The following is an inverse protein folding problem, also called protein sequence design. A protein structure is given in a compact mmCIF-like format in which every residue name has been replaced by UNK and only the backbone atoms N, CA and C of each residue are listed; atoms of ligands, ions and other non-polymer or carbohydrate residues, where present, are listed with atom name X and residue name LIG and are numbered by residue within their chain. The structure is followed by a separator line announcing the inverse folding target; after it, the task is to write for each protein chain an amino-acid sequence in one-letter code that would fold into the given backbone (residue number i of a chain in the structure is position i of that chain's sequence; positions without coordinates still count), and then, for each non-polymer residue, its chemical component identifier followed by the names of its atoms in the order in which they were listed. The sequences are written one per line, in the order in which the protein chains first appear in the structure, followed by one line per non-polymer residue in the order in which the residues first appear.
data_IF_434507349880
#
_entry.id   IF_434507349880
#
_cell.length_a   1.000
_cell.length_b   1.000
_cell.length_c   1.000
_cell.angle_alpha   90.00
_cell.angle_beta   90.00
_cell.angle_gamma   90.00
#
_symmetry.space_group_name_H-M   'P 1'
#
loop_
_entity.id
_entity.type
_entity.pdbx_description
1 polymer ?
#
# COMPACT_ATOMS: atom_id res chain seq x y z
N UNK A 1 5.83 -1.21 -14.96
CA UNK A 1 6.09 -1.19 -13.39
C UNK A 1 5.32 -2.33 -12.42
N UNK A 2 5.45 -3.47 -11.63
CA UNK A 2 4.66 -3.78 -11.12
C UNK A 2 4.50 -4.09 -10.05
N UNK A 3 3.45 -4.22 -9.47
CA UNK A 3 3.21 -3.94 -7.51
C UNK A 3 3.22 -4.94 -6.85
N UNK A 4 3.33 -4.87 -5.30
CA UNK A 4 3.70 -5.58 -4.58
C UNK A 4 2.63 -5.23 -3.40
N UNK A 5 1.46 -5.88 -2.78
CA UNK A 5 0.66 -6.04 -1.50
C UNK A 5 1.07 -6.74 -0.44
N UNK A 6 2.15 -6.41 0.59
CA UNK A 6 2.16 -7.24 1.79
C UNK A 6 0.89 -7.50 2.76
N UNK A 7 0.54 -7.93 2.54
CA UNK A 7 -0.99 -8.52 3.54
C UNK A 7 -0.64 -9.94 4.44
N UNK A 8 0.38 -10.30 4.98
CA UNK A 8 0.92 -10.59 6.09
C UNK A 8 0.60 -10.16 7.49
N UNK A 9 1.37 -10.49 8.20
CA UNK A 9 1.64 -10.72 9.74
C UNK A 9 0.31 -11.08 10.65
N UNK A 10 1.11 -11.76 12.01
CA UNK A 10 0.31 -12.12 13.01
C UNK A 10 -1.06 -11.62 13.47
N UNK A 11 -0.68 -10.15 13.14
CA UNK A 11 -2.34 -9.75 13.76
C UNK A 11 -2.03 -9.23 15.31
N UNK A 12 -1.36 -9.71 15.93
CA UNK A 12 -1.46 -9.83 16.99
C UNK A 12 -2.06 -8.82 18.39
N UNK A 13 -1.56 -7.54 17.82
CA UNK A 13 -1.75 -6.15 18.42
C UNK A 13 -3.40 -6.12 18.05
N UNK A 14 -3.89 -6.84 17.58
CA UNK A 14 -5.60 -6.55 17.16
C UNK A 14 -6.51 -7.83 17.71
N UNK A 15 -5.64 -8.65 18.47
CA UNK A 15 -6.44 -9.70 19.00
C UNK A 15 -7.61 -9.43 20.11
N UNK A 16 -8.63 -9.91 20.04
CA UNK A 16 -9.23 -11.08 19.47
C UNK A 16 -9.78 -10.96 17.97
N UNK A 17 -9.67 -9.79 17.72
CA UNK A 17 -10.34 -9.50 15.79
C UNK A 17 -9.56 -10.45 14.91
N UNK A 18 -8.33 -10.29 15.09
CA UNK A 18 -7.67 -11.22 13.87
C UNK A 18 -7.04 -12.77 14.11
N UNK A 19 -7.80 -13.44 15.51
CA UNK A 19 -7.64 -14.89 15.57
C UNK A 19 -8.53 -16.00 14.57
N UNK A 20 -9.34 -15.11 13.76
CA UNK A 20 -10.17 -16.07 12.68
C UNK A 20 -10.32 -15.39 11.57
N UNK A 21 -9.10 -13.79 11.15
CA UNK A 21 -9.31 -13.26 9.79
C UNK A 21 -8.06 -12.51 9.82
N UNK A 22 -7.44 -12.90 8.67
CA UNK A 22 -6.38 -11.36 8.14
C UNK A 22 -6.63 -10.23 8.66
N UNK A 23 -6.34 -9.10 9.45
CA UNK A 23 -6.43 -7.69 9.39
C UNK A 23 -6.52 -7.17 8.34
N UNK A 24 -5.87 -7.47 7.09
CA UNK A 24 -6.29 -6.98 5.55
C UNK A 24 -7.60 -6.98 4.96
N UNK A 25 -8.66 -7.84 5.57
CA UNK A 25 -9.62 -8.53 5.14
C UNK A 25 -10.80 -8.09 6.42
N UNK A 26 -9.99 -7.63 6.97
CA UNK A 26 -11.29 -6.64 8.19
C UNK A 26 -12.31 -5.59 7.56
N UNK A 27 -13.07 -5.08 7.94
CA UNK A 27 -14.16 -3.75 6.78
C UNK A 27 -13.55 -2.65 7.63
N UNK A 28 -13.22 -1.97 6.82
CA UNK A 28 -12.63 -0.43 7.26
C UNK A 28 -13.72 0.55 6.66
N UNK A 29 -15.28 0.89 7.30
CA UNK A 29 -16.27 1.19 7.01
C UNK A 29 -16.92 0.15 6.09
N UNK A 30 -17.14 0.28 4.77
CA UNK A 30 -18.01 -0.58 4.05
C UNK A 30 -17.53 -1.18 2.81
N UNK A 31 -16.16 -1.54 3.17
CA UNK A 31 -14.92 -2.28 2.20
C UNK A 31 -13.84 -2.91 2.98
N UNK A 32 -13.45 -4.35 2.70
CA UNK A 32 -12.40 -4.68 2.85
C UNK A 32 -10.95 -4.13 2.80
N UNK A 33 -10.39 -3.64 4.01
CA UNK A 33 -8.81 -3.03 3.97
C UNK A 33 -8.41 -3.27 2.82
N UNK A 34 -8.04 -4.09 2.63
CA UNK A 34 -6.93 -4.92 1.61
C UNK A 34 -7.64 -3.72 0.12
N UNK A 35 -8.52 -3.25 -0.31
CA UNK A 35 -9.02 -2.83 -0.99
C UNK A 35 -8.29 -1.03 -1.03
N UNK A 36 -8.05 -0.61 -0.47
CA UNK A 36 -7.37 0.72 -0.32
C UNK A 36 -5.98 0.75 -0.68
N UNK A 37 -5.20 -0.35 -0.39
CA UNK A 37 -3.85 -0.43 -1.13
C UNK A 37 -3.78 -0.95 -2.31
N UNK A 38 -4.72 -1.59 -2.67
CA UNK A 38 -4.93 -2.00 -4.17
C UNK A 38 -5.53 -1.03 -4.86
N UNK A 39 -6.41 -0.11 -4.76
CA UNK A 39 -6.61 0.94 -5.10
C UNK A 39 -5.18 2.08 -5.69
N UNK A 40 -4.57 2.09 -4.26
CA UNK A 40 -3.24 2.84 -4.23
C UNK A 40 -2.36 2.64 -5.22
N UNK A 41 -2.06 1.45 -5.81
CA UNK A 41 -1.79 0.86 -6.86
C UNK A 41 -1.96 0.53 -7.81
N UNK A 42 -3.09 0.82 -8.15
CA UNK A 42 -4.25 1.27 -9.45
C UNK A 42 -4.12 2.71 -9.82
N UNK A 43 -4.17 3.28 -9.13
CA UNK A 43 -4.03 4.62 -9.25
C UNK A 43 -2.85 5.38 -9.82
N UNK A 44 -1.93 4.66 -9.20
CA UNK A 44 -0.14 4.65 -9.50
C UNK A 44 -0.50 4.18 -11.16
N UNK A 45 -0.84 3.38 -11.83
CA UNK A 45 -1.03 2.91 -13.29
C UNK A 45 -1.05 1.91 -12.72
N UNK A 46 -0.80 1.09 -11.96
CA UNK A 46 0.18 -0.26 -11.90
C UNK A 46 -1.13 -1.45 -11.98
N UNK A 47 -1.37 -2.44 -12.64
CA UNK A 47 -2.59 -3.35 -13.23
C UNK A 47 -1.70 -4.94 -12.56
N UNK A 48 -0.41 -5.67 -13.01
CA UNK A 48 0.18 -6.38 -12.36
C UNK A 48 0.68 -6.39 -11.29
N UNK A 49 -0.28 -7.08 -9.92
CA UNK A 49 -0.22 -6.91 -8.60
C UNK A 49 0.10 -8.20 -8.45
N UNK A 50 1.22 -8.14 -7.40
CA UNK A 50 1.45 -9.62 -6.49
C UNK A 50 0.71 -9.51 -5.01
N UNK A 51 -0.13 -10.35 -4.69
CA UNK A 51 -0.74 -10.20 -3.18
C UNK A 51 0.28 -11.30 -2.29
N UNK A 52 0.70 -10.77 -1.24
CA UNK A 52 1.82 -11.78 -0.63
C UNK A 52 1.14 -11.50 0.89
N UNK A 53 1.04 -13.20 1.39
CA UNK A 53 0.09 -13.67 2.49
C UNK A 53 0.53 -14.70 3.51
N UNK A 54 0.24 -14.69 4.05
CA UNK A 54 0.14 -15.94 5.07
C UNK A 54 -0.74 -17.31 4.78
N UNK A 55 -0.01 -18.50 4.84
CA UNK A 55 -0.92 -19.49 4.24
C UNK A 55 -1.82 -19.75 4.91
N UNK A 56 -2.44 -19.74 5.84
CA UNK A 56 -3.48 -19.46 6.07
C UNK A 56 -4.98 -18.44 5.69
N UNK A 57 -3.92 -17.18 5.26
CA UNK A 57 -5.23 -16.22 5.13
C UNK A 57 -5.27 -16.19 3.07
N UNK A 58 -3.94 -16.61 2.71
CA UNK A 58 -3.91 -16.20 1.31
C UNK A 58 -5.09 -16.82 0.12
N UNK A 59 -5.97 -18.16 0.76
CA UNK A 59 -6.45 -18.41 0.16
C UNK A 59 -8.06 -17.90 -0.08
N UNK A 60 -8.07 -16.65 1.38
CA UNK A 60 -9.51 -16.01 1.44
C UNK A 60 -9.19 -14.35 0.45
N UNK A 61 -7.94 -14.01 0.43
CA UNK A 61 -7.90 -13.33 -0.80
C UNK A 61 -8.18 -12.95 -2.13
N UNK A 62 -7.50 -14.66 -2.41
CA UNK A 62 -8.09 -15.74 -3.44
C UNK A 62 -9.43 -15.20 -4.07
N UNK A 63 -9.97 -15.98 -3.29
CA UNK A 63 -11.70 -15.90 -3.31
C UNK A 63 -12.31 -14.55 -3.21
N UNK A 64 -11.79 -13.29 -2.61
CA UNK A 64 -11.84 -11.92 -2.60
C UNK A 64 -11.42 -11.13 -3.60
N UNK A 65 -10.69 -11.36 -4.32
CA UNK A 65 -10.01 -10.54 -5.46
C UNK A 65 -9.80 -11.35 -6.38
N UNK A 66 -9.76 -12.86 -6.56
CA UNK A 66 -9.89 -13.67 -7.53
C UNK A 66 -8.91 -13.43 -8.96
N UNK A 67 -8.76 -13.46 -10.02
CA UNK A 67 -7.60 -13.38 -10.83
C UNK A 67 -6.90 -11.79 -11.52
N UNK A 68 -8.29 -11.12 -10.91
CA UNK A 68 -7.80 -9.38 -11.35
C UNK A 68 -8.69 -9.03 -12.72
N UNK A 69 -8.86 -10.28 -13.64
CA UNK A 69 -9.47 -10.10 -14.64
C UNK A 69 -10.72 -8.74 -14.77
N UNK A 70 -11.51 -9.17 -14.46
CA UNK A 70 -12.79 -8.20 -14.01
C UNK A 70 -12.30 -6.68 -13.83
N UNK A 71 -11.14 -6.40 -13.69
CA UNK A 71 -10.54 -4.69 -13.24
C UNK A 71 -9.76 -4.50 -14.50
N UNK A 72 -9.62 -5.50 -15.02
CA UNK A 72 -8.36 -5.30 -16.12
C UNK A 72 -6.91 -5.30 -15.36
N UNK A 73 -6.71 -5.81 -14.67
CA UNK A 73 -5.89 -6.05 -13.62
C UNK A 73 -5.49 -8.12 -13.69
N UNK A 74 -4.14 -7.78 -13.41
CA UNK A 74 -3.47 -9.44 -13.64
C UNK A 74 -2.83 -9.71 -11.92
N UNK A 75 -3.77 -10.20 -11.26
CA UNK A 75 -3.23 -10.85 -9.98
C UNK A 75 -2.06 -12.33 -9.80
N UNK A 76 -1.19 -11.59 -8.66
CA UNK A 76 -0.82 -13.08 -8.53
C UNK A 76 -1.04 -13.31 -7.05
N UNK A 77 -0.37 -14.59 -6.62
CA UNK A 77 -0.78 -14.76 -4.64
C UNK A 77 0.30 -15.77 -4.48
N UNK A 78 1.62 -15.06 -3.66
CA UNK A 78 2.27 -15.96 -3.04
C UNK A 78 2.38 -15.73 -1.71
N UNK A 79 3.19 -16.88 -0.73
CA UNK A 79 3.35 -17.27 -0.02
C UNK A 79 4.16 -17.05 1.50
N UNK A 80 4.39 -15.60 2.41
CA UNK A 80 5.00 -15.54 3.38
C UNK A 80 4.69 -16.72 4.75
N UNK A 81 5.74 -17.36 4.65
CA UNK A 81 5.51 -18.76 6.01
C UNK A 81 5.83 -17.88 7.22
N UNK A 82 6.47 -17.25 7.40
CA UNK A 82 6.77 -15.95 8.44
C UNK A 82 7.17 -15.04 8.49
N UNK A 83 6.77 -14.09 9.59
CA UNK A 83 6.78 -12.63 9.82
C UNK A 83 8.37 -11.80 9.35
N UNK A 84 9.05 -12.93 8.28
CA UNK A 84 10.68 -11.88 8.22
C UNK A 84 11.00 -10.75 8.14
N UNK A 85 9.73 -9.92 8.10
CA UNK A 85 10.32 -8.70 7.77
C UNK A 85 9.77 -8.07 6.30
N UNK A 86 9.62 -7.11 5.81
CA UNK A 86 8.90 -6.26 5.08
C UNK A 86 9.88 -6.80 3.31
N UNK A 87 11.31 -6.44 3.66
CA UNK A 87 12.35 -5.96 2.52
C UNK A 87 12.13 -7.94 2.48
N UNK A 88 11.59 -8.73 2.66
CA UNK A 88 11.20 -10.41 2.32
C UNK A 88 10.09 -10.20 1.12
N UNK A 89 9.67 -9.42 0.97
CA UNK A 89 8.36 -9.70 -0.39
C UNK A 89 9.20 -9.32 -1.81
N UNK A 90 10.28 -8.50 -1.60
CA UNK A 90 10.90 -8.86 -2.64
C UNK A 90 12.04 -9.98 -3.46
N UNK A 91 12.18 -10.65 -2.13
CA UNK A 91 12.95 -12.27 -2.18
C UNK A 91 11.72 -13.30 -2.78
N UNK A 92 10.58 -13.07 -2.25
CA UNK A 92 9.42 -14.31 -2.63
C UNK A 92 8.81 -13.68 -3.98
N UNK A 93 8.26 -12.27 -3.83
CA UNK A 93 8.29 -11.96 -5.45
C UNK A 93 9.42 -11.62 -6.68
N UNK A 94 10.52 -12.08 -6.24
CA UNK A 94 11.54 -11.98 -7.53
C UNK A 94 11.20 -12.98 -8.61
N UNK A 95 10.73 -13.79 -9.27
CA UNK A 95 9.74 -14.22 -10.49
C UNK A 95 9.01 -13.48 -10.71
N UNK A 96 7.89 -12.99 -10.00
CA UNK A 96 7.06 -12.09 -10.58
C UNK A 96 7.74 -10.67 -10.96
N UNK A 97 8.86 -9.98 -10.33
CA UNK A 97 8.97 -8.82 -10.60
C UNK A 97 10.05 -9.17 -11.76
N UNK A 98 10.49 -9.87 -11.98
CA UNK A 98 11.12 -10.14 -13.15
C UNK A 98 12.54 -9.11 -13.53
N UNK A 99 12.42 -7.84 -14.87
CA UNK A 99 13.45 -7.38 -14.98
C UNK A 99 12.81 -5.98 -14.62
N UNK A 100 11.41 -6.24 -14.41
CA UNK A 100 10.77 -4.92 -14.07
C UNK A 100 10.84 -3.75 -12.18
N UNK A 101 10.52 -2.79 -12.28
CA UNK A 101 10.65 -1.49 -11.42
C UNK A 101 9.48 -2.36 -10.82
N UNK A 102 9.41 -2.08 -9.10
CA UNK A 102 8.30 -2.27 -8.73
C UNK A 102 7.99 -1.75 -7.58
N UNK A 103 6.56 -1.32 -7.06
CA UNK A 103 5.64 -1.11 -6.17
C UNK A 103 5.67 -1.79 -4.69
N UNK A 104 5.70 -1.71 -3.63
CA UNK A 104 5.69 -2.04 -2.70
C UNK A 104 4.37 -0.97 -1.73
N UNK A 105 3.28 -2.12 -1.27
CA UNK A 105 2.21 -0.81 -0.82
C UNK A 105 2.18 -1.65 0.74
N UNK A 106 2.23 -1.77 2.09
CA UNK A 106 1.48 -2.65 2.78
C UNK A 106 -0.07 -2.45 2.79
N UNK A 107 -0.17 -4.09 3.32
CA UNK A 107 -1.66 -3.85 3.08
C UNK A 107 -2.75 -3.19 4.20
N UNK A 108 -2.25 -3.21 4.85
CA UNK A 108 -2.90 -2.19 6.22
C UNK A 108 -3.11 -0.39 6.11
N UNK A 109 -1.90 0.09 5.12
CA UNK A 109 -2.02 1.20 5.09
C UNK A 109 -3.30 1.58 3.75
N UNK A 110 -3.82 3.08 4.43
CA UNK A 110 -4.51 3.58 3.80
C UNK A 110 -4.21 5.19 3.22
N UNK A 111 -4.07 5.58 2.43
CA UNK A 111 -4.04 6.76 1.62
C UNK A 111 -5.09 7.16 0.93
N UNK A 112 -5.07 8.73 1.11
CA UNK A 112 -6.38 9.36 0.34
C UNK A 112 -6.00 10.97 0.55
N UNK A 113 -6.05 12.10 -0.54
CA UNK A 113 -5.61 13.36 -0.35
C UNK A 113 -5.56 13.78 -2.01
N UNK A 114 -6.11 14.95 -2.35
CA UNK A 114 -6.28 15.42 -3.40
C UNK A 114 -4.57 15.51 -4.03
N UNK A 115 -4.38 15.29 -5.37
CA UNK A 115 -3.42 14.92 -6.10
C UNK A 115 -2.84 13.69 -6.09
N UNK A 116 -2.58 13.13 -4.99
CA UNK A 116 -2.36 11.81 -4.68
C UNK A 116 -2.03 10.78 -6.28
N UNK A 117 -3.52 11.17 -6.97
CA UNK A 117 -3.06 10.03 -7.94
C UNK A 117 -1.92 10.56 -8.67
N UNK A 118 -1.64 11.45 -9.09
CA UNK A 118 -0.56 12.32 -10.05
C UNK A 118 0.66 12.08 -9.55
N UNK A 119 0.69 12.20 -8.13
CA UNK A 119 1.92 12.56 -7.53
C UNK A 119 2.84 10.75 -7.69
N UNK A 120 1.31 9.34 -7.29
CA UNK A 120 2.28 8.37 -7.25
C UNK A 120 2.53 8.00 -9.01
N UNK A 121 1.73 8.52 -9.87
CA UNK A 121 1.96 8.40 -11.44
C UNK A 121 3.29 9.00 -11.89
N UNK A 122 3.50 10.14 -11.15
CA UNK A 122 5.08 10.76 -11.63
C UNK A 122 6.37 10.39 -11.38
N UNK A 123 6.03 9.10 -10.02
CA UNK A 123 6.97 8.39 -9.28
C UNK A 123 6.78 7.11 -9.58
N UNK A 124 5.91 6.74 -10.96
CA UNK A 124 5.99 5.33 -11.34
C UNK A 124 7.29 4.32 -12.28
N UNK A 125 8.16 5.57 -12.27
CA UNK A 125 9.39 4.78 -13.19
C UNK A 125 10.37 5.15 -12.10
N UNK A 126 11.32 4.90 -11.19
CA UNK A 126 12.27 5.53 -10.03
C UNK A 126 12.97 4.86 -10.76
N UNK A 127 14.54 5.88 -10.69
CA UNK A 127 15.55 5.48 -11.17
C UNK A 127 16.99 4.89 -9.58
N UNK A 128 16.47 3.86 -8.74
CA UNK A 128 16.76 4.19 -7.54
C UNK A 128 15.83 3.91 -6.89
N UNK A 129 15.60 4.01 -5.60
CA UNK A 129 14.80 4.32 -4.73
C UNK A 129 13.84 5.24 -4.41
N UNK A 130 12.73 5.43 -4.39
CA UNK A 130 11.73 6.92 -4.28
C UNK A 130 10.85 5.67 -2.67
N UNK A 131 11.06 6.44 -1.75
CA UNK A 131 9.89 6.84 -0.38
C UNK A 131 9.15 8.03 -0.48
N UNK A 132 8.56 7.91 0.54
CA UNK A 132 7.05 9.05 0.92
C UNK A 132 8.06 9.26 2.36
N UNK A 133 7.08 10.36 2.60
CA UNK A 133 7.77 11.53 3.87
C UNK A 133 6.06 11.82 4.48
N UNK A 134 5.85 11.75 5.30
CA UNK A 134 4.69 12.18 6.09
C UNK A 134 4.60 12.87 7.14
N UNK A 135 4.46 14.31 7.74
CA UNK A 135 4.53 14.79 8.95
C UNK A 135 3.94 14.53 10.05
N UNK A 136 4.14 13.59 11.41
CA UNK A 136 4.06 12.89 12.12
C UNK A 136 3.75 14.02 13.12
N UNK A 137 3.42 13.70 14.73
CA UNK A 137 4.02 14.13 16.20
C UNK A 137 4.48 13.20 16.87
N UNK A 138 4.74 12.18 16.20
CA UNK A 138 4.94 10.85 17.32
C UNK A 138 5.74 10.30 16.43
N UNK A 139 6.93 11.00 15.41
CA UNK A 139 7.92 9.87 14.72
C UNK A 139 8.62 8.73 15.48
N UNK A 140 8.83 8.53 16.66
CA UNK A 140 9.66 7.48 16.74
C UNK A 140 8.83 6.25 16.71
N UNK A 141 7.48 5.99 16.26
CA UNK A 141 6.81 4.67 16.31
C UNK A 141 6.91 4.22 14.65
N UNK A 142 7.78 5.25 14.10
CA UNK A 142 7.88 5.01 12.45
C UNK A 142 9.31 4.72 12.09
N UNK A 143 9.88 4.45 10.59
CA UNK A 143 10.96 4.57 10.01
C UNK A 143 10.48 5.92 9.58
N UNK A 144 11.97 6.91 10.30
CA UNK A 144 11.97 8.30 9.64
C UNK A 144 13.05 8.48 9.43
N UNK A 145 12.94 10.01 8.03
CA UNK A 145 13.74 10.37 6.94
C UNK A 145 13.80 11.45 7.74
N UNK A 146 14.71 12.33 7.32
CA UNK A 146 16.15 13.62 7.71
C UNK A 146 16.13 13.88 6.33
N UNK A 147 15.87 14.88 5.53
CA UNK A 147 16.02 15.54 4.81
C UNK A 147 16.33 17.09 4.42
N UNK A 148 17.54 17.52 3.55
CA UNK A 148 18.06 19.25 3.43
C UNK A 148 16.46 20.12 2.65
N UNK A 149 17.06 21.19 2.16
CA UNK A 149 15.70 21.81 1.88
C UNK A 149 15.61 21.58 0.45
N UNK A 150 16.81 20.67 -0.39
CA UNK A 150 16.95 20.72 -1.33
C UNK A 150 15.90 19.26 -2.10
N UNK A 151 15.52 18.48 -0.64
CA UNK A 151 15.15 17.14 -1.11
C UNK A 151 15.82 16.35 -1.05
N UNK A 152 17.26 16.18 -0.34
CA UNK A 152 18.17 15.37 -0.83
C UNK A 152 18.14 15.03 1.25
N UNK A 153 17.75 13.32 0.81
CA UNK A 153 18.34 12.50 2.35
C UNK A 153 19.05 12.62 2.50
N UNK A 154 19.38 12.43 4.00
CA UNK A 154 20.46 12.69 4.92
C UNK A 154 20.51 11.44 5.35
N UNK A 155 19.49 11.02 6.54
CA UNK A 155 19.70 9.51 7.14
C UNK A 155 18.26 9.30 7.14
N UNK A 156 17.89 7.90 7.19
CA UNK A 156 16.78 7.20 7.37
C UNK A 156 16.99 5.63 8.50
N UNK A 157 16.24 6.29 9.69
CA UNK A 157 16.40 5.89 10.89
C UNK A 157 15.39 4.35 11.01
N UNK A 158 15.49 3.07 11.72
CA UNK A 158 13.42 2.69 12.03
C UNK A 158 13.53 3.31 13.28
N UNK A 159 12.47 3.50 13.49
CA UNK A 159 12.01 3.53 15.01
C UNK A 159 13.22 4.00 16.07
N UNK A 160 13.40 5.36 15.53
CA UNK A 160 14.70 6.14 16.40
C UNK A 160 14.04 6.67 17.84
N UNK A 161 14.93 6.29 19.13
CA UNK A 161 14.61 6.67 20.26
C UNK A 161 14.73 8.69 20.19
N UNK A 162 15.45 8.95 19.59
CA UNK A 162 15.84 10.18 19.42
C UNK A 162 15.20 10.85 17.91
N UNK A 163 14.46 10.92 17.25
CA UNK A 163 13.78 10.94 16.01
C UNK A 163 14.66 12.40 15.60
N UNK A 164 15.39 12.48 14.52
CA UNK A 164 15.93 13.85 13.79
C UNK A 164 15.05 14.60 12.70
N UNK A 165 14.20 13.98 12.53
CA UNK A 165 12.81 15.07 12.01
C UNK A 165 11.68 14.27 12.55
N UNK A 166 10.39 15.09 12.51
CA UNK A 166 9.03 14.77 12.40
C UNK A 166 8.37 13.92 11.20
N UNK A 167 9.63 13.69 10.52
CA UNK A 167 8.73 12.95 8.97
C UNK A 167 8.92 11.66 8.81
N UNK A 168 7.87 10.81 9.01
CA UNK A 168 7.68 9.11 9.10
C UNK A 168 7.59 8.88 7.57
N UNK A 169 8.17 7.33 7.52
CA UNK A 169 8.36 6.91 6.00
C UNK A 169 6.91 6.06 5.80
N UNK A 170 6.02 6.02 5.68
CA UNK A 170 4.83 5.31 4.91
C UNK A 170 5.05 3.88 4.54
N UNK A 171 3.93 2.99 4.77
CA UNK A 171 4.31 2.24 3.84
C UNK A 171 4.08 1.63 2.25
N UNK A 172 4.64 2.62 1.67
CA UNK A 172 4.04 2.87 -0.14
C UNK A 172 5.62 2.89 -0.50
N UNK A 173 6.25 2.53 -1.35
CA UNK A 173 8.21 2.57 -1.73
C UNK A 173 7.25 1.78 -3.31
N UNK A 174 8.94 2.80 -4.16
CA UNK A 174 8.88 2.42 -5.09
C UNK A 174 10.46 2.33 -5.69
N UNK A 175 10.78 1.08 -6.26
CA UNK A 175 12.17 0.46 -6.77
C UNK A 175 12.52 0.58 -8.15
N UNK A 176 13.08 1.10 -8.38
CA UNK A 176 14.11 0.23 -9.62
C UNK A 176 14.38 -1.59 -9.44
N UNK A 177 14.81 -2.12 -10.41
CA UNK A 177 14.88 -3.66 -10.19
C UNK A 177 15.92 -3.81 -9.60
N UNK A 178 17.26 -2.97 -9.03
CA UNK A 178 18.01 -3.56 -8.11
C UNK A 178 17.69 -3.98 -6.87
N UNK A 179 16.58 -3.64 -6.53
CA UNK A 179 15.59 -3.82 -4.95
C UNK A 179 15.96 -5.33 -4.96
N UNK A 180 15.68 -6.31 -6.02
CA UNK A 180 15.90 -7.70 -5.49
C UNK A 180 16.74 -8.22 -5.05
N UNK A 181 18.31 -7.90 -5.79
CA UNK A 181 19.77 -8.04 -5.48
C UNK A 181 19.58 -7.51 -4.07
N UNK A 182 19.41 -6.01 -3.59
CA UNK A 182 19.61 -5.36 -2.20
C UNK A 182 18.84 -6.28 -1.31
N UNK A 183 17.77 -6.76 -1.87
CA UNK A 183 17.12 -7.21 -0.73
C UNK A 183 17.69 -8.96 -0.13
N UNK A 184 18.10 -9.20 -1.26
CA UNK A 184 18.87 -10.65 -1.16
C UNK A 184 20.11 -10.38 -0.07
N UNK A 185 20.53 -9.41 -0.12
CA UNK A 185 21.61 -9.02 0.25
C UNK A 185 21.95 -8.37 1.93
N UNK A 186 20.79 -7.84 2.51
CA UNK A 186 20.59 -7.68 3.62
C UNK A 186 20.56 -8.58 4.88
N UNK A 187 20.59 -7.84 5.64
CA UNK A 187 20.80 -9.32 6.81
C UNK A 187 19.70 -8.80 7.82
N UNK A 188 19.18 -9.62 8.62
CA UNK A 188 17.94 -9.58 9.59
C UNK A 188 18.78 -8.80 10.57
N UNK A 189 18.00 -7.51 11.17
CA UNK A 189 17.75 -6.78 12.47
C UNK A 189 18.04 -7.84 13.78
N UNK A 190 18.43 -6.87 14.70
CA UNK A 190 18.00 -7.89 15.83
C UNK A 190 16.70 -8.45 16.52
N UNK A 191 15.67 -7.26 15.63
CA UNK A 191 14.29 -8.26 15.84
C UNK A 191 14.31 -9.10 14.80
N UNK A 192 15.72 -10.24 14.27
CA UNK A 192 15.21 -11.04 13.38
C UNK A 192 14.47 -10.99 11.38
N UNK A 193 14.34 -10.02 11.81
CA UNK A 193 13.67 -8.87 10.80
C UNK A 193 14.45 -8.42 9.68
N UNK A 194 13.89 -8.99 8.33
CA UNK A 194 14.74 -8.43 6.86
C UNK A 194 14.36 -6.79 6.71
N UNK A 195 14.45 -5.67 7.35
CA UNK A 195 13.96 -4.21 7.46
C UNK A 195 13.85 -3.96 6.43
N UNK A 196 12.82 -2.70 5.61
CA UNK A 196 12.89 -2.02 4.80
C UNK A 196 13.63 -0.86 4.89
N UNK A 197 13.54 -0.55 5.85
CA UNK A 197 15.05 1.00 6.23
C UNK A 197 15.88 0.31 5.91
N UNK A 198 16.48 -1.14 6.19
CA UNK A 198 17.56 -1.16 5.98
C UNK A 198 18.40 -1.58 4.24
N UNK A 199 16.94 -1.98 3.32
CA UNK A 199 16.92 -1.70 1.52
C UNK A 199 17.54 -0.38 1.76
N UNK A 200 16.55 0.79 2.37
CA UNK A 200 16.60 2.35 1.64
C UNK A 200 17.53 2.98 2.42
N UNK A 201 18.47 2.68 2.98
CA UNK A 201 19.81 2.89 3.30
C UNK A 201 20.69 2.67 2.43
N UNK A 202 20.58 1.53 2.03
CA UNK A 202 21.88 0.91 0.81
C UNK A 202 21.63 1.72 -0.02
N UNK A 203 20.26 1.97 -0.93
CA UNK A 203 19.70 2.90 -1.80
C UNK A 203 20.65 4.20 -1.76
N UNK A 204 20.45 4.72 -0.36
CA UNK A 204 21.03 6.04 0.34
C UNK A 204 22.59 5.97 -0.11
N UNK A 205 23.00 4.95 0.74
CA UNK A 205 24.71 4.81 0.49
C UNK A 205 24.69 4.93 -1.19
N UNK A 206 24.17 4.45 -2.10
CA UNK A 206 24.49 4.83 -3.86
C UNK A 206 24.61 5.50 -4.14
N UNK A 207 23.55 7.00 -3.17
CA UNK A 207 22.89 7.79 -3.80
C UNK A 207 21.84 8.30 -4.70
N UNK A 208 21.23 7.00 -4.33
CA UNK A 208 19.82 6.82 -5.31
C UNK A 208 18.76 6.91 -4.70
N UNK A 209 18.48 7.02 -3.42
CA UNK A 209 17.09 7.30 -2.53
C UNK A 209 16.62 8.30 -3.12
N UNK A 210 15.47 8.40 -3.10
CA UNK A 210 14.58 9.67 -3.23
C UNK A 210 13.96 10.06 -1.95
N UNK A 211 13.21 11.11 -1.77
CA UNK A 211 12.10 11.54 -0.87
C UNK A 211 10.87 12.19 -1.89
N UNK A 212 10.11 11.68 -1.47
CA UNK A 212 8.77 12.47 -1.87
C UNK A 212 7.39 12.75 -0.75
N UNK A 213 7.63 14.13 -0.35
CA UNK A 213 6.90 14.75 0.36
C UNK A 213 5.69 14.70 -0.05
N UNK A 214 4.46 14.06 0.89
CA UNK A 214 3.03 13.99 1.50
C UNK A 214 2.16 15.23 1.80
N UNK A 215 1.74 15.98 0.80
CA UNK A 215 0.98 17.05 1.39
C UNK A 215 0.73 17.16 2.79
N UNK A 216 0.10 18.56 3.12
CA UNK A 216 -0.83 18.83 4.10
C UNK A 216 -2.41 18.46 3.53
N UNK A 217 -3.22 18.10 3.61
CA UNK A 217 -4.12 17.13 2.97
C UNK A 217 -4.03 16.12 2.58
N UNK A 218 -2.88 15.29 2.50
CA UNK A 218 -3.00 13.86 2.16
C UNK A 218 -3.27 13.70 3.75
N UNK A 219 -4.13 12.06 3.76
CA UNK A 219 -4.15 11.55 4.64
C UNK A 219 -3.43 10.12 4.74
N UNK A 220 -2.61 9.90 5.80
CA UNK A 220 -2.25 8.57 5.84
C UNK A 220 -2.72 7.65 7.28
N UNK A 221 -3.10 6.84 7.09
CA UNK A 221 -3.72 5.86 8.41
C UNK A 221 -3.04 4.38 8.28
N UNK A 222 -2.18 4.68 9.28
CA UNK A 222 -2.19 3.11 9.65
C UNK A 222 -2.85 2.32 10.34
N UNK A 223 -3.43 0.87 10.23
CA UNK A 223 -4.95 -0.09 11.06
C UNK A 223 -3.83 -0.24 12.05
N UNK A 224 -2.52 -0.33 12.71
CA UNK A 224 -2.14 -1.38 13.56
C UNK A 224 -2.55 -1.50 14.99
N UNK A 225 -3.70 -0.49 15.54
CA UNK A 225 -4.41 -0.81 16.83
C UNK A 225 -5.88 -0.34 16.84
N UNK A 226 -6.22 -0.56 17.56
CA UNK A 226 -8.17 -0.98 17.76
C UNK A 226 -8.36 0.91 17.41
N UNK A 227 -7.60 1.61 18.42
CA UNK A 227 -7.91 3.17 18.15
C UNK A 227 -7.69 3.13 16.35
N UNK A 228 -6.56 3.25 16.11
CA UNK A 228 -6.44 3.65 14.28
C UNK A 228 -6.93 2.89 13.88
N UNK A 229 -7.72 1.98 13.66
CA UNK A 229 -8.89 1.12 12.81
C UNK A 229 -9.99 1.94 12.95
N UNK A 230 -10.36 2.04 14.03
CA UNK A 230 -11.61 2.85 14.37
C UNK A 230 -11.73 4.30 13.78
N UNK A 231 -10.69 4.79 14.11
CA UNK A 231 -10.35 6.31 13.49
C UNK A 231 -10.23 6.61 12.06
N UNK A 232 -9.75 5.33 11.07
CA UNK A 232 -9.57 5.12 9.59
C UNK A 232 -11.36 4.61 9.40
N UNK A 233 -12.04 4.18 10.00
CA UNK A 233 -13.39 3.77 9.84
C UNK A 233 -14.03 5.32 9.86
N UNK A 234 -14.37 5.98 10.68
CA UNK A 234 -14.34 6.98 10.57
C UNK A 234 -14.27 8.32 10.08
N UNK A 235 -13.04 8.30 9.71
CA UNK A 235 -12.43 8.88 8.26
C UNK A 235 -13.19 8.75 7.17
N UNK A 236 -12.81 7.81 6.93
CA UNK A 236 -13.38 6.91 5.56
C UNK A 236 -14.81 7.55 4.99
N UNK A 237 -15.91 7.39 6.43
CA UNK A 237 -17.06 7.33 6.42
C UNK A 237 -17.44 8.93 6.58
N UNK A 238 -17.04 9.54 7.11
CA UNK A 238 -16.77 11.51 7.55
C UNK A 238 -17.07 12.03 5.64
N UNK A 239 -15.79 11.65 5.31
CA UNK A 239 -15.17 12.09 3.92
C UNK A 239 -16.60 11.32 2.79
N UNK A 240 -16.56 10.11 2.99
CA UNK A 240 -17.80 9.46 1.84
C UNK A 240 -19.12 9.97 1.86
N UNK A 241 -19.51 10.27 3.05
CA UNK A 241 -20.93 10.97 3.48
C UNK A 241 -20.69 12.42 2.85
N UNK A 242 -19.91 12.98 3.09
CA UNK A 242 -19.91 14.23 2.78
C UNK A 242 -19.97 14.73 1.53
N UNK A 243 -19.05 13.73 0.82
CA UNK A 243 -18.88 14.34 -0.68
C UNK A 243 -19.10 13.48 -1.97
N UNK A 244 -20.21 12.22 -1.09
CA UNK A 244 -20.51 11.64 -1.81
C UNK A 244 -20.05 10.81 -2.74
N UNK A 245 -18.65 10.69 -2.68
CA UNK A 245 -17.60 9.52 -3.36
C UNK A 245 -17.44 8.65 -2.56
N UNK A 246 -16.42 7.39 -3.32
CA UNK A 246 -15.92 6.51 -2.92
C UNK A 246 -14.40 6.31 -2.13
N UNK A 247 -13.91 6.21 -0.84
CA UNK A 247 -12.15 6.01 -0.85
C UNK A 247 -12.09 4.76 -1.13
N UNK A 248 -10.53 3.71 -1.95
CA UNK A 248 -10.45 2.78 -2.27
C UNK A 248 -11.33 1.87 -2.46
N UNK A 249 -12.38 2.59 -3.89
CA UNK A 249 -13.39 1.85 -4.50
C UNK A 249 -12.12 1.05 -5.85
N UNK A 250 -11.98 -0.29 -6.00
CA UNK A 250 -10.93 -0.63 -6.82
C UNK A 250 -11.96 -0.46 -8.34
N UNK A 251 -12.92 -0.80 -8.55
CA UNK A 251 -13.98 -0.64 -9.76
C UNK A 251 -13.59 0.71 -10.07
N UNK A 252 -13.80 1.92 -9.74
CA UNK A 252 -13.60 3.19 -9.55
C UNK A 252 -12.42 3.88 -10.10
N UNK A 253 -10.92 2.75 -9.78
CA UNK A 253 -10.11 3.01 -9.85
C UNK A 253 -9.39 2.20 -11.25
N UNK A 254 -10.10 1.36 -11.29
CA UNK A 254 -9.64 0.56 -13.08
C UNK A 254 -10.53 1.24 -14.19
N UNK A 255 -11.73 1.98 -13.52
CA UNK A 255 -12.69 2.64 -14.69
C UNK A 255 -11.50 3.84 -15.26
N UNK A 256 -11.33 4.71 -14.47
CA UNK A 256 -10.87 6.15 -14.38
C UNK A 256 -9.37 6.03 -14.69
N UNK A 257 -8.95 4.92 -14.59
CA UNK A 257 -7.57 4.13 -15.32
C UNK A 257 -7.36 3.77 -16.41
N UNK A 258 -8.90 3.65 -16.92
CA UNK A 258 -8.75 3.24 -18.44
C UNK A 258 -8.49 1.51 -18.57
N UNK A 259 -8.40 1.21 -17.33
CA UNK A 259 -8.21 -0.52 -17.34
C UNK A 259 -9.56 -1.22 -17.97
N UNK A 260 -10.35 -0.69 -17.22
CA UNK A 260 -11.89 -1.20 -17.68
C UNK A 260 -12.57 0.07 -18.50
N UNK A 261 -14.10 -0.66 -19.26
CA UNK A 261 -15.01 0.31 -20.16
C UNK A 261 -15.71 0.74 -19.01
N UNK A 262 -17.07 1.29 -19.88
CA UNK A 262 -18.24 2.08 -19.01
C UNK A 262 -19.09 0.70 -18.49
N UNK A 263 -18.68 -0.30 -19.85
CA UNK A 263 -19.82 -1.56 -19.73
C UNK A 263 -19.21 -2.30 -18.81
N UNK A 264 -18.09 -2.81 -18.44
CA UNK A 264 -17.46 -3.67 -17.54
C UNK A 264 -17.78 -3.05 -16.47
N UNK A 265 -17.68 -1.85 -16.12
CA UNK A 265 -17.55 -1.07 -14.35
C UNK A 265 -19.33 -1.03 -14.38
N UNK A 266 -20.23 -1.37 -15.14
CA UNK A 266 -22.34 -1.41 -15.21
C UNK A 266 -22.05 -3.00 -14.96
N UNK A 267 -21.05 -4.13 -15.28
CA UNK A 267 -20.76 -5.40 -14.78
C UNK A 267 -20.93 -5.25 -13.59
N UNK A 268 -19.90 -4.84 -13.00
CA UNK A 268 -19.52 -5.14 -11.51
C UNK A 268 -19.94 -3.98 -10.60
N UNK A 269 -20.80 -2.92 -11.03
CA UNK A 269 -22.02 -2.77 -10.33
C UNK A 269 -23.17 -3.24 -9.89
N UNK A 270 -23.59 -4.29 -11.00
CA UNK A 270 -25.05 -4.68 -10.69
C UNK A 270 -25.30 -5.28 -9.47
N UNK A 271 -24.01 -6.49 -8.90
CA UNK A 271 -24.32 -7.31 -7.74
C UNK A 271 -24.38 -6.40 -6.73
N UNK A 272 -23.64 -5.29 -6.97
CA UNK A 272 -23.87 -4.54 -5.54
C UNK A 272 -24.47 -3.19 -4.92
N UNK A 273 -25.53 -3.13 -6.24
CA UNK A 273 -26.39 -2.24 -5.84
C UNK A 273 -27.46 -1.61 -4.74
N UNK A 274 -27.82 -2.78 -3.93
CA UNK A 274 -28.50 -3.19 -3.02
C UNK A 274 -27.41 -2.52 -1.66
N UNK A 275 -26.14 -2.37 -1.64
CA UNK A 275 -25.07 -2.10 -0.98
C UNK A 275 -24.69 -0.49 -1.02
N UNK A 276 -25.62 0.72 -1.72
CA UNK A 276 -24.71 1.65 -2.25
C UNK A 276 -23.72 2.09 -2.65
N UNK A 277 -22.92 1.25 -2.60
CA UNK A 277 -21.45 0.65 -3.18
C UNK A 277 -21.64 0.79 -4.96
N UNK A 278 -23.05 -0.19 -5.58
CA UNK A 278 -23.01 -0.44 -6.66
C UNK A 278 -23.67 0.87 -7.04
N UNK A 279 -24.66 1.63 -6.78
CA UNK A 279 -25.27 2.70 -6.73
C UNK A 279 -23.65 4.26 -6.92
N UNK A 280 -23.40 4.12 -6.82
CA UNK A 280 -22.06 4.80 -6.78
C UNK A 280 -21.59 4.54 -8.43
N UNK A 281 -20.91 3.30 -8.20
CA UNK A 281 -19.97 2.81 -9.09
C UNK A 281 -21.26 3.11 -10.89
N UNK A 282 -22.42 3.09 -10.58
CA UNK A 282 -23.52 3.16 -11.37
C UNK A 282 -23.57 5.06 -11.91
N UNK A 283 -23.11 5.67 -11.18
CA UNK A 283 -23.51 7.50 -11.05
C UNK A 283 -21.98 8.00 -12.32
N UNK A 284 -20.52 7.09 -11.86
CA UNK A 284 -19.30 7.35 -12.68
C UNK A 284 -19.67 7.20 -14.35
N UNK A 285 -20.69 6.09 -14.18
CA UNK A 285 -20.82 5.88 -16.17
C UNK A 285 -21.66 7.11 -16.20
N UNK A 286 -22.20 8.12 -15.77
CA UNK A 286 -23.16 9.24 -16.35
C UNK A 286 -22.50 10.60 -16.11
N UNK A 287 -21.02 10.66 -16.14
CA UNK A 287 -20.40 11.90 -15.48
C UNK A 287 -19.55 11.75 -17.02
#
# INVERSE_FOLDING_TARGET
MKGIILAGGSGTRLHPLTLAVSKQLMPIYDKPMIYYPLSTLMWAGISEILIISTPHDLPLFQKLLGDGKNLGCKFEYAVQEDPNGLAEAFIIGKDFIGQDKVALVLGDNIFYGTGLAELLQANNNPEGGIIYAYHVHDPERYGVVDFDAEGNVLSIEEKPLEPKSNYAVPGIYFYDNSIVEIAANIKPSLRGELEITDVNKEYLKQGKLKVSILDRGTAWLDTGTFQSLMQAGQFVQVIEERQGLKIGAIEEAAYKMGFIDALQLQKLAEPLLKSGYGTHLMSLIKE
#
